data_IF_190712242552
#
_entry.id   IF_190712242552
#
_cell.length_a   1.000
_cell.length_b   1.000
_cell.length_c   1.000
_cell.angle_alpha   90.00
_cell.angle_beta   90.00
_cell.angle_gamma   90.00
#
_symmetry.space_group_name_H-M   'P 1'
#
loop_
_entity.id
_entity.type
_entity.pdbx_description
1 polymer ?
#
# COMPACT_ATOMS: atom_id res chain seq x y z
N UNK A 1 -37.42 -37.99 -31.68
CA UNK A 1 -36.92 -36.72 -31.93
C UNK A 1 -35.71 -36.86 -32.24
N UNK A 2 -35.06 -35.82 -32.92
CA UNK A 2 -33.67 -35.42 -33.37
C UNK A 2 -32.90 -36.55 -33.91
N UNK A 3 -32.65 -37.31 -35.22
CA UNK A 3 -31.84 -36.63 -36.36
C UNK A 3 -30.33 -36.34 -36.42
N UNK A 4 -29.47 -37.41 -36.84
CA UNK A 4 -28.36 -37.13 -37.13
C UNK A 4 -28.13 -36.08 -38.00
N UNK A 5 -26.78 -35.31 -37.94
CA UNK A 5 -26.49 -35.07 -39.23
C UNK A 5 -25.08 -34.31 -39.48
N UNK A 6 -23.99 -35.14 -39.77
CA UNK A 6 -22.80 -34.94 -40.25
C UNK A 6 -22.20 -33.17 -40.93
N UNK A 7 -21.56 -32.96 -40.02
CA UNK A 7 -20.20 -31.80 -41.66
C UNK A 7 -19.07 -31.61 -40.62
N UNK A 8 -17.47 -32.13 -40.50
CA UNK A 8 -16.83 -31.78 -41.88
C UNK A 8 -16.50 -30.45 -41.89
N UNK A 9 -15.20 -30.77 -41.84
CA UNK A 9 -13.59 -29.70 -42.47
C UNK A 9 -13.56 -28.59 -42.16
N UNK A 10 -12.77 -28.15 -41.36
CA UNK A 10 -11.06 -27.59 -42.12
C UNK A 10 -10.04 -27.08 -40.90
N UNK A 11 -8.81 -27.82 -40.94
CA UNK A 11 -8.26 -26.83 -40.52
C UNK A 11 -7.59 -25.75 -41.11
N UNK A 12 -7.83 -24.07 -40.30
CA UNK A 12 -7.70 -23.15 -41.01
C UNK A 12 -6.36 -22.38 -40.82
N UNK A 13 -5.59 -22.36 -41.38
CA UNK A 13 -4.59 -20.77 -41.75
C UNK A 13 -3.87 -20.16 -40.68
N UNK A 14 -2.68 -20.43 -40.35
CA UNK A 14 -1.51 -19.54 -39.65
C UNK A 14 -1.14 -18.82 -40.81
N UNK A 15 -1.83 -17.19 -40.63
CA UNK A 15 -0.87 -16.63 -41.43
C UNK A 15 -1.14 -14.73 -41.41
N UNK A 16 -1.08 -14.44 -40.07
CA UNK A 16 -1.31 -12.66 -40.07
C UNK A 16 -0.09 -11.95 -39.89
N UNK A 17 0.67 -11.57 -41.01
CA UNK A 17 1.42 -10.38 -40.99
C UNK A 17 0.77 -9.25 -41.06
N UNK A 18 1.58 -8.81 -40.20
CA UNK A 18 1.05 -7.03 -39.76
C UNK A 18 2.29 -6.30 -38.65
N UNK A 19 2.76 -5.91 -38.90
CA UNK A 19 3.39 -5.15 -37.85
C UNK A 19 3.01 -3.77 -38.20
N UNK A 20 2.63 -3.32 -37.19
CA UNK A 20 2.27 -1.10 -37.17
C UNK A 20 2.62 -0.79 -36.40
N UNK A 21 3.62 0.06 -37.67
CA UNK A 21 4.86 0.87 -37.04
C UNK A 21 3.80 2.45 -36.19
N UNK A 22 5.27 2.86 -35.30
CA UNK A 22 5.07 4.07 -34.73
C UNK A 22 4.25 4.44 -34.26
N UNK A 23 3.67 4.42 -33.37
CA UNK A 23 2.81 5.72 -32.34
C UNK A 23 3.78 6.22 -31.03
N UNK A 24 4.59 6.95 -31.50
CA UNK A 24 4.98 7.73 -30.32
C UNK A 24 4.66 8.63 -29.71
N UNK A 25 4.24 8.17 -28.51
CA UNK A 25 3.33 8.87 -27.24
C UNK A 25 4.53 8.87 -26.07
N UNK A 26 5.78 9.37 -26.78
CA UNK A 26 6.74 9.64 -25.38
C UNK A 26 6.20 11.15 -24.56
N UNK A 27 5.14 11.37 -24.43
CA UNK A 27 5.21 12.83 -23.01
C UNK A 27 3.94 12.19 -21.78
N UNK A 28 4.78 12.89 -21.17
CA UNK A 28 4.11 12.90 -19.32
C UNK A 28 5.33 11.98 -18.57
N UNK A 29 6.89 12.58 -18.99
CA UNK A 29 7.60 12.58 -17.58
C UNK A 29 6.66 12.39 -16.07
N UNK A 30 6.53 11.44 -15.26
CA UNK A 30 6.05 11.90 -14.30
C UNK A 30 7.05 12.58 -13.09
N UNK A 31 7.30 13.15 -12.56
CA UNK A 31 8.38 14.05 -11.80
C UNK A 31 9.02 12.70 -11.12
N UNK A 32 10.04 12.54 -10.90
CA UNK A 32 11.09 11.98 -10.79
C UNK A 32 11.12 12.58 -8.99
N UNK A 33 10.36 11.82 -8.17
CA UNK A 33 10.28 12.66 -6.80
C UNK A 33 11.33 11.33 -6.17
N UNK A 34 12.85 12.16 -6.23
CA UNK A 34 13.64 10.96 -5.53
C UNK A 34 14.70 12.23 -4.75
N UNK A 35 13.64 11.87 -3.25
CA UNK A 35 15.10 11.88 -2.14
C UNK A 35 13.87 11.16 -1.55
N UNK A 36 14.05 10.05 -1.34
CA UNK A 36 13.92 9.31 -0.16
C UNK A 36 15.28 7.99 -0.42
N UNK A 37 16.52 8.03 0.22
CA UNK A 37 16.85 8.16 1.29
C UNK A 37 18.30 7.95 1.71
N UNK A 38 19.33 8.63 3.03
CA UNK A 38 20.19 7.69 3.23
C UNK A 38 20.83 6.10 3.49
N UNK A 39 19.38 5.60 3.44
CA UNK A 39 19.52 4.18 3.86
C UNK A 39 18.60 3.35 3.30
N UNK A 40 18.54 2.86 1.96
CA UNK A 40 17.81 1.82 1.11
C UNK A 40 16.43 1.31 1.76
N UNK A 41 15.66 1.90 2.38
CA UNK A 41 13.88 1.45 2.90
C UNK A 41 12.75 2.04 1.84
N UNK A 42 11.75 0.80 1.24
CA UNK A 42 11.13 1.34 1.02
C UNK A 42 9.62 2.54 1.89
N UNK A 43 9.58 3.43 1.11
CA UNK A 43 8.43 4.38 1.64
C UNK A 43 7.65 3.74 2.98
N UNK A 44 7.27 2.09 2.39
CA UNK A 44 6.18 1.71 3.20
C UNK A 44 6.71 1.27 4.58
N UNK A 45 7.81 1.30 4.98
CA UNK A 45 9.00 0.78 6.33
C UNK A 45 8.64 2.05 7.58
N UNK A 46 8.14 3.21 6.98
CA UNK A 46 8.02 4.34 7.94
C UNK A 46 6.67 4.29 8.20
N UNK A 47 5.55 3.19 7.29
CA UNK A 47 4.25 3.49 7.84
C UNK A 47 4.12 2.57 9.25
N UNK A 48 3.55 2.95 10.25
CA UNK A 48 2.84 2.23 11.57
C UNK A 48 1.19 1.73 11.83
N UNK A 49 1.03 0.75 11.53
CA UNK A 49 -0.50 0.81 11.76
C UNK A 49 -0.85 0.58 13.15
N UNK A 50 -2.32 1.65 13.61
CA UNK A 50 -2.42 1.62 15.10
C UNK A 50 -3.49 0.58 14.82
N UNK A 51 -3.72 0.01 16.44
CA UNK A 51 -5.16 -1.11 16.08
C UNK A 51 -5.15 -0.97 18.13
N UNK A 52 -6.67 -1.41 18.69
CA UNK A 52 -6.78 -1.52 19.66
C UNK A 52 -6.36 -2.70 20.06
N UNK A 53 -6.57 -3.03 21.50
CA UNK A 53 -6.12 -4.37 22.00
C UNK A 53 -6.78 -5.17 21.68
N UNK A 54 -8.07 -5.34 21.40
CA UNK A 54 -8.78 -6.58 20.45
C UNK A 54 -8.50 -6.93 19.17
N UNK A 55 -7.52 -5.92 18.71
CA UNK A 55 -6.79 -5.66 17.08
C UNK A 55 -7.44 -5.18 15.93
N UNK A 56 -8.47 -4.45 16.28
CA UNK A 56 -9.26 -3.84 15.37
C UNK A 56 -8.34 -2.55 15.22
N UNK A 57 -8.19 -2.46 13.97
CA UNK A 57 -7.47 -0.88 13.32
C UNK A 57 -8.29 0.11 13.55
N UNK A 58 -7.22 1.18 14.47
CA UNK A 58 -7.79 2.60 14.28
C UNK A 58 -7.36 3.46 13.23
N UNK A 59 -6.21 3.32 12.97
CA UNK A 59 -5.50 4.13 12.26
C UNK A 59 -4.19 4.30 11.79
N UNK A 60 -3.76 5.04 11.10
CA UNK A 60 -2.22 4.50 10.70
C UNK A 60 -1.35 6.13 11.21
N UNK A 61 -0.05 6.06 11.53
CA UNK A 61 1.08 6.96 11.54
C UNK A 61 2.12 6.43 10.86
N UNK A 62 3.15 7.55 10.83
CA UNK A 62 4.36 7.51 10.55
C UNK A 62 5.91 7.55 11.53
N UNK A 63 6.36 7.10 11.50
CA UNK A 63 8.03 7.70 12.19
C UNK A 63 8.69 8.67 12.24
N UNK A 64 8.33 9.85 12.60
CA UNK A 64 8.83 11.27 12.66
C UNK A 64 10.45 11.52 12.82
N UNK A 65 10.95 10.67 13.83
CA UNK A 65 12.39 10.46 14.10
C UNK A 65 13.00 9.35 14.39
N UNK A 66 14.19 9.31 14.52
CA UNK A 66 14.91 8.08 14.77
C UNK A 66 15.20 7.60 15.78
N UNK A 67 14.58 8.17 17.20
CA UNK A 67 14.36 7.71 17.98
C UNK A 67 12.89 6.60 18.01
N UNK A 68 11.68 6.63 17.07
CA UNK A 68 11.05 6.03 16.52
C UNK A 68 9.93 6.76 17.04
N UNK A 69 9.75 8.10 17.14
CA UNK A 69 8.38 8.63 17.33
C UNK A 69 7.59 8.41 16.44
N UNK A 70 5.70 8.71 17.20
CA UNK A 70 5.42 8.23 15.68
C UNK A 70 3.76 9.57 15.56
N UNK A 71 4.18 9.92 14.63
CA UNK A 71 3.31 10.92 14.39
C UNK A 71 1.98 10.02 13.98
N UNK A 72 0.33 9.97 14.70
CA UNK A 72 -0.61 10.05 14.06
C UNK A 72 -1.63 10.96 14.44
N UNK A 73 -3.06 10.34 13.46
CA UNK A 73 -3.80 11.43 14.65
C UNK A 73 -4.42 10.80 15.66
N UNK A 74 -5.45 12.04 16.10
CA UNK A 74 -6.06 12.13 17.17
C UNK A 74 -7.01 10.96 17.40
N UNK A 75 -8.11 10.47 16.41
CA UNK A 75 -8.99 10.02 16.35
C UNK A 75 -8.97 8.47 16.18
N UNK A 76 -7.05 8.08 15.97
CA UNK A 76 -6.55 6.90 16.54
C UNK A 76 -5.83 6.54 17.64
N UNK A 77 -6.19 7.50 18.31
CA UNK A 77 -5.29 6.80 19.91
C UNK A 77 -6.49 7.46 21.00
N UNK A 78 -7.52 7.98 20.54
CA UNK A 78 -8.53 8.82 21.57
C UNK A 78 -9.41 7.69 21.74
N UNK A 79 -9.53 8.16 23.45
CA UNK A 79 -10.64 7.00 24.10
C UNK A 79 -9.59 5.44 24.76
N UNK A 80 -8.60 5.13 24.27
CA UNK A 80 -7.89 4.18 24.86
C UNK A 80 -6.94 4.12 25.99
N UNK A 81 -6.89 3.38 26.40
CA UNK A 81 -6.22 3.44 27.68
C UNK A 81 -4.61 2.63 27.09
N UNK A 82 -4.78 1.86 26.33
CA UNK A 82 -3.52 1.25 25.42
C UNK A 82 -3.65 1.08 23.97
N UNK A 83 -2.76 0.86 23.00
CA UNK A 83 -2.56 0.87 21.55
C UNK A 83 -1.80 -0.05 21.01
N UNK A 84 -2.08 -0.58 20.13
CA UNK A 84 -0.68 -1.34 19.52
C UNK A 84 -0.44 -1.25 18.17
N UNK A 85 0.99 -1.09 18.07
CA UNK A 85 1.63 -0.28 16.86
C UNK A 85 1.75 -1.40 16.03
N UNK A 86 1.90 -1.55 14.91
CA UNK A 86 2.33 -2.86 13.78
C UNK A 86 3.33 -2.05 12.94
N UNK A 87 4.44 -2.49 12.76
CA UNK A 87 5.10 -2.43 11.46
C UNK A 87 5.07 -3.07 10.23
N UNK A 88 5.28 -2.54 8.82
CA UNK A 88 4.71 -3.51 7.84
C UNK A 88 5.80 -5.14 7.66
N UNK A 89 6.67 -4.89 8.65
CA UNK A 89 7.83 -6.47 9.17
C UNK A 89 6.97 -7.12 10.07
N UNK A 90 5.25 -6.99 10.57
CA UNK A 90 4.69 -7.33 11.28
C UNK A 90 5.10 -7.34 12.82
N UNK A 91 6.39 -6.60 13.16
CA UNK A 91 6.82 -6.27 14.89
C UNK A 91 6.05 -5.43 15.44
N UNK A 92 5.08 -5.84 16.26
CA UNK A 92 4.08 -5.28 17.19
C UNK A 92 4.86 -4.45 18.71
N UNK A 93 4.07 -3.65 18.89
CA UNK A 93 4.68 -2.77 20.29
C UNK A 93 3.40 -2.74 20.75
N UNK A 94 3.28 -2.77 21.72
CA UNK A 94 1.62 -1.66 22.98
C UNK A 94 2.86 -0.79 23.58
N UNK A 95 1.79 0.36 23.21
CA UNK A 95 1.89 1.47 23.68
C UNK A 95 1.07 2.33 25.05
N UNK A 96 0.83 2.73 25.93
CA UNK A 96 0.11 3.34 27.09
C UNK A 96 -0.57 5.00 26.49
N UNK A 97 -1.36 5.46 27.09
CA UNK A 97 -1.91 6.52 26.99
C UNK A 97 -1.12 7.47 27.52
N UNK A 98 -0.03 7.23 28.71
CA UNK A 98 0.99 7.88 29.29
C UNK A 98 2.21 8.26 28.18
N UNK A 99 2.05 7.41 27.58
CA UNK A 99 3.29 7.60 26.28
C UNK A 99 2.69 8.50 25.56
N UNK A 100 1.19 8.97 25.30
CA UNK A 100 1.14 10.00 23.91
C UNK A 100 1.10 11.58 24.21
N UNK A 101 2.20 11.86 23.11
CA UNK A 101 1.68 13.38 23.83
C UNK A 101 1.06 13.95 22.66
N UNK A 102 -0.07 14.65 23.03
CA UNK A 102 -0.58 15.83 22.02
C UNK A 102 0.18 17.02 21.65
N UNK A 103 -0.18 17.07 20.08
CA UNK A 103 0.68 18.26 19.85
C UNK A 103 0.15 19.32 20.30
N UNK A 104 0.37 20.78 20.73
CA UNK A 104 0.18 22.22 20.32
C UNK A 104 -0.93 22.34 19.59
N UNK A 105 -1.87 23.26 20.34
CA UNK A 105 -2.79 24.19 19.50
C UNK A 105 -2.36 25.26 18.95
N UNK A 106 -2.64 25.57 17.94
CA UNK A 106 -2.40 26.86 17.21
C UNK A 106 -2.92 28.66 17.54
#
# INVERSE_FOLDING_TARGET
MASRNRSREATGGTAGERPGDASREARGGLPAVREADPAGHPPDAALIRVHDLAGRPRGTGFVADHHGTVLTSHEAVDGLSRLVLSTAGDRRRVVAAADVTPLPVL
#
